data_IF_349643094287
#
_entry.id   IF_349643094287
#
_cell.length_a   1.000
_cell.length_b   1.000
_cell.length_c   1.000
_cell.angle_alpha   90.00
_cell.angle_beta   90.00
_cell.angle_gamma   90.00
#
_symmetry.space_group_name_H-M   'P 1'
#
loop_
_entity.id
_entity.type
_entity.pdbx_description
1 polymer ?
#
# COMPACT_ATOMS: atom_id res chain seq x y z
N UNK A 1 17.55 -21.11 -0.05
CA UNK A 1 17.81 -20.36 -1.38
C UNK A 1 16.47 -19.73 -1.23
N UNK A 2 16.73 -18.50 -1.13
CA UNK A 2 15.70 -17.41 -1.36
C UNK A 2 15.57 -17.46 -2.39
N UNK A 3 13.98 -17.46 -3.27
CA UNK A 3 14.02 -17.00 -4.45
C UNK A 3 13.93 -15.49 -4.29
N UNK A 4 14.74 -14.65 -5.19
CA UNK A 4 14.54 -13.27 -5.86
C UNK A 4 13.78 -13.26 -7.05
N UNK A 5 12.69 -13.19 -6.73
CA UNK A 5 11.69 -13.11 -8.09
C UNK A 5 12.00 -11.84 -8.90
N UNK A 6 11.76 -11.79 -9.96
CA UNK A 6 12.09 -10.69 -10.53
C UNK A 6 11.57 -9.51 -9.91
N UNK A 7 12.67 -8.37 -9.41
CA UNK A 7 11.47 -6.97 -9.15
C UNK A 7 11.44 -6.52 -9.73
N UNK A 8 10.25 -5.50 -9.82
CA UNK A 8 9.51 -4.94 -10.56
C UNK A 8 10.60 -3.54 -10.13
N UNK A 9 11.30 -2.69 -10.79
CA UNK A 9 12.13 -1.44 -10.22
C UNK A 9 10.62 -0.52 -10.04
N UNK A 10 11.11 0.39 -9.26
CA UNK A 10 10.17 1.41 -8.68
C UNK A 10 10.65 2.43 -9.76
N UNK A 11 9.87 3.15 -10.50
CA UNK A 11 9.89 4.31 -11.43
C UNK A 11 9.35 5.21 -11.17
N UNK A 12 8.66 5.12 -9.38
CA UNK A 12 7.97 6.20 -9.09
C UNK A 12 6.22 5.85 -9.09
N UNK A 13 5.55 6.93 -8.18
CA UNK A 13 4.24 7.40 -8.36
C UNK A 13 3.89 7.66 -9.46
N UNK A 14 2.51 6.82 -10.32
CA UNK A 14 2.18 8.07 -11.47
C UNK A 14 1.41 9.04 -10.73
N UNK A 15 1.07 9.69 -11.66
CA UNK A 15 -0.04 11.07 -11.95
C UNK A 15 -1.81 10.11 -11.78
N UNK A 16 -1.55 9.58 -12.90
CA UNK A 16 -3.15 8.57 -12.44
C UNK A 16 -3.31 8.17 -11.31
N UNK A 17 -2.35 7.49 -10.78
CA UNK A 17 -2.55 6.98 -9.09
C UNK A 17 -2.96 7.99 -8.26
N UNK A 18 -2.50 9.24 -8.51
CA UNK A 18 -3.06 10.52 -7.54
C UNK A 18 -4.27 10.63 -8.25
N UNK A 19 -4.81 10.97 -9.40
CA UNK A 19 -5.91 11.26 -9.85
C UNK A 19 -7.19 10.21 -9.41
N UNK A 20 -6.70 9.01 -9.23
CA UNK A 20 -7.57 7.36 -8.89
C UNK A 20 -7.52 7.87 -7.46
N UNK A 21 -6.94 8.60 -6.41
CA UNK A 21 -7.37 8.61 -5.24
C UNK A 21 -8.10 9.86 -5.19
N UNK A 22 -8.17 10.81 -6.25
CA UNK A 22 -9.21 11.70 -5.67
C UNK A 22 -9.98 11.42 -6.82
N UNK A 23 -10.65 10.32 -7.33
CA UNK A 23 -11.75 9.93 -8.04
C UNK A 23 -12.76 8.66 -6.95
N UNK A 24 -11.60 8.68 -5.52
CA UNK A 24 -11.92 7.46 -4.85
C UNK A 24 -12.86 8.65 -3.59
N UNK A 25 -12.47 9.44 -3.57
CA UNK A 25 -13.04 10.88 -2.54
C UNK A 25 -14.61 11.16 -2.98
N UNK A 26 -14.76 11.58 -4.60
CA UNK A 26 -15.62 11.52 -5.34
C UNK A 26 -17.09 10.38 -4.94
N UNK A 27 -16.35 9.16 -5.40
CA UNK A 27 -16.99 8.01 -5.67
C UNK A 27 -16.51 7.08 -4.42
N UNK A 28 -16.64 7.10 -3.26
CA UNK A 28 -16.45 6.37 -1.64
C UNK A 28 -17.59 5.16 -1.77
N UNK A 29 -17.47 4.02 -3.15
CA UNK A 29 -19.06 3.50 -3.53
C UNK A 29 -17.73 1.89 -3.39
N UNK A 30 -18.24 0.80 -2.78
CA UNK A 30 -17.95 -0.15 -3.10
C UNK A 30 -17.59 -0.85 -4.70
N UNK A 31 -19.24 -0.82 -5.09
CA UNK A 31 -19.36 -1.41 -6.30
C UNK A 31 -18.78 -0.25 -7.72
N UNK A 32 -18.74 0.88 -7.48
CA UNK A 32 -17.24 1.48 -8.03
C UNK A 32 -16.06 1.46 -8.18
N UNK A 33 -15.20 1.32 -6.94
CA UNK A 33 -14.23 0.52 -6.68
C UNK A 33 -13.91 -1.00 -6.82
N UNK A 34 -14.91 -1.71 -7.22
CA UNK A 34 -15.04 -3.22 -8.12
C UNK A 34 -14.69 -2.90 -9.74
N UNK A 35 -15.44 -2.24 -9.64
CA UNK A 35 -15.01 -1.96 -11.28
C UNK A 35 -14.16 -0.86 -11.48
N UNK A 36 -13.32 -0.29 -11.12
CA UNK A 36 -12.47 0.54 -11.69
C UNK A 36 -11.16 -0.32 -10.53
N UNK A 37 -11.19 -1.31 -9.96
CA UNK A 37 -10.37 -2.40 -9.03
C UNK A 37 -8.71 -2.24 -9.87
N UNK A 38 -8.98 -2.34 -11.20
CA UNK A 38 -7.87 -2.55 -12.32
C UNK A 38 -6.66 -1.53 -12.05
N UNK A 39 -7.37 -0.62 -12.19
CA UNK A 39 -6.97 1.20 -12.35
C UNK A 39 -6.02 1.06 -10.68
N UNK A 40 -6.47 0.92 -9.89
CA UNK A 40 -6.16 0.41 -8.34
C UNK A 40 -4.56 -0.17 -8.51
N UNK A 41 -4.66 -1.50 -8.92
CA UNK A 41 -3.80 -2.97 -9.15
C UNK A 41 -3.06 -2.33 -9.84
N UNK A 42 -2.89 -1.48 -10.81
CA UNK A 42 -1.75 -1.26 -11.87
C UNK A 42 -1.15 0.20 -11.05
N UNK A 43 -1.64 1.23 -11.00
CA UNK A 43 -1.22 2.15 -10.54
C UNK A 43 -1.01 2.79 -8.89
N UNK A 44 -1.57 1.98 -8.22
CA UNK A 44 -1.48 2.41 -6.44
C UNK A 44 -0.47 0.74 -6.04
N UNK A 45 -1.41 -0.11 -6.00
CA UNK A 45 -0.75 -1.27 -5.89
C UNK A 45 0.61 -1.72 -5.72
N UNK A 46 0.96 -1.93 -7.35
CA UNK A 46 2.04 -2.26 -8.00
C UNK A 46 3.07 -1.63 -7.79
N UNK A 47 3.41 -0.11 -7.71
CA UNK A 47 4.06 0.61 -7.51
C UNK A 47 4.62 0.81 -5.92
N UNK A 48 3.32 0.64 -4.98
CA UNK A 48 4.02 0.46 -3.43
C UNK A 48 4.28 -0.72 -3.14
N UNK A 49 4.17 -1.92 -3.78
CA UNK A 49 4.65 -3.35 -3.87
C UNK A 49 6.47 -3.30 -4.38
N UNK A 50 6.73 -2.59 -5.16
CA UNK A 50 7.66 -2.24 -5.81
C UNK A 50 8.85 -1.13 -4.73
N UNK A 51 7.92 0.02 -4.16
CA UNK A 51 8.32 1.14 -3.41
C UNK A 51 9.00 0.11 -2.31
N UNK A 52 8.23 -0.50 -1.83
CA UNK A 52 8.85 -1.79 -0.15
C UNK A 52 9.62 -2.78 -0.99
N UNK A 53 9.40 -3.20 -1.60
CA UNK A 53 11.15 -3.75 -1.89
C UNK A 53 12.11 -2.99 -1.96
N UNK A 54 12.12 -1.73 -2.85
CA UNK A 54 13.53 -1.59 -2.97
C UNK A 54 14.48 -0.79 -2.39
N UNK A 55 12.97 0.59 -1.23
CA UNK A 55 13.02 0.92 -0.01
C UNK A 55 13.60 0.15 1.09
N UNK A 56 12.64 -1.13 1.35
CA UNK A 56 12.63 -2.16 1.90
C UNK A 56 14.24 -2.79 2.42
N UNK A 57 15.25 -2.89 0.84
CA UNK A 57 16.70 -3.18 1.05
C UNK A 57 17.94 -2.54 1.57
N UNK A 58 17.16 -1.14 0.98
CA UNK A 58 18.03 -0.13 1.48
C UNK A 58 17.91 0.42 3.27
N UNK A 59 16.75 0.49 3.65
CA UNK A 59 16.60 0.47 5.29
C UNK A 59 17.25 -0.81 5.41
N UNK A 60 16.87 -2.05 5.46
CA UNK A 60 17.80 -3.04 6.19
C UNK A 60 18.92 -3.17 5.97
N UNK A 61 19.83 -2.90 5.07
CA UNK A 61 21.14 -2.50 4.99
C UNK A 61 21.90 -1.71 5.83
N UNK A 62 20.90 -0.69 6.63
CA UNK A 62 21.21 0.30 7.76
C UNK A 62 20.76 0.28 9.13
N UNK A 63 19.57 -0.61 9.00
CA UNK A 63 19.31 -1.25 10.30
C UNK A 63 18.35 -2.22 9.97
N UNK A 64 19.27 -3.77 10.23
CA UNK A 64 18.89 -5.01 9.67
C UNK A 64 17.81 -5.12 10.82
N UNK A 65 17.39 -4.53 11.31
CA UNK A 65 15.93 -5.52 12.73
C UNK A 65 14.72 -4.86 11.93
N UNK A 66 14.93 -4.06 10.96
CA UNK A 66 13.80 -3.55 9.85
C UNK A 66 13.08 -4.36 9.42
N UNK A 67 11.32 -4.42 9.53
CA UNK A 67 10.42 -5.45 8.26
C UNK A 67 9.86 -4.45 7.35
N UNK A 68 10.54 -4.53 6.01
CA UNK A 68 9.94 -4.72 4.85
C UNK A 68 9.25 -5.59 4.49
N UNK A 69 7.72 -5.38 4.13
CA UNK A 69 6.91 -6.90 3.61
C UNK A 69 6.25 -6.43 2.67
N UNK A 70 6.55 -6.58 1.66
CA UNK A 70 5.64 -6.62 0.26
C UNK A 70 4.73 -6.66 -0.30
N UNK A 71 3.62 -6.76 0.82
CA UNK A 71 1.92 -7.10 0.41
C UNK A 71 0.92 -5.72 1.31
N UNK A 72 -0.01 -6.62 0.97
CA UNK A 72 -1.18 -5.86 2.16
C UNK A 72 -1.03 -6.52 3.27
N UNK A 73 -1.57 -5.75 4.44
CA UNK A 73 -1.24 -6.37 5.83
C UNK A 73 0.35 -6.75 5.99
N UNK A 74 0.97 -6.42 5.46
CA UNK A 74 2.67 -6.30 5.98
C UNK A 74 2.82 -4.94 6.01
N UNK A 75 3.83 -4.48 5.26
CA UNK A 75 3.72 -2.77 5.14
C UNK A 75 3.04 -2.12 4.14
N UNK A 76 1.98 -2.79 3.46
CA UNK A 76 1.25 -2.22 3.00
C UNK A 76 0.17 -2.09 3.60
N UNK A 77 -0.84 -0.97 3.73
CA UNK A 77 -1.85 -0.85 4.60
C UNK A 77 -3.62 -1.26 3.81
N UNK A 78 -4.31 -2.00 4.15
CA UNK A 78 -5.83 -2.26 3.52
C UNK A 78 -6.39 -1.07 2.98
N UNK A 79 -6.86 -1.38 2.02
CA UNK A 79 -7.46 0.17 0.65
C UNK A 79 -8.58 0.25 1.56
N UNK A 80 -9.52 -1.18 2.16
CA UNK A 80 -11.16 -0.72 2.99
C UNK A 80 -10.52 -0.02 4.77
N UNK A 81 -11.14 0.34 4.99
CA UNK A 81 -11.33 1.28 6.30
C UNK A 81 -12.69 0.54 7.20
N UNK A 82 -11.06 0.04 8.35
CA UNK A 82 -12.50 0.03 9.52
C UNK A 82 -13.53 1.10 9.93
N UNK A 83 -14.79 1.08 9.69
CA UNK A 83 -15.52 2.39 10.03
C UNK A 83 -16.53 2.30 11.10
N UNK A 84 -16.03 1.03 12.23
CA UNK A 84 -17.06 0.77 13.36
C UNK A 84 -17.00 1.55 14.16
N UNK A 85 -15.69 2.63 15.10
CA UNK A 85 -15.57 3.29 15.28
C UNK A 85 -15.72 4.56 15.18
N UNK A 86 -15.80 4.89 13.35
CA UNK A 86 -15.18 5.97 13.22
C UNK A 86 -16.50 7.09 12.93
N UNK A 87 -16.54 8.15 12.98
CA UNK A 87 -17.55 9.05 13.17
C UNK A 87 -17.83 9.61 11.09
N UNK A 88 -16.77 9.61 10.57
CA UNK A 88 -16.72 9.01 9.14
C UNK A 88 -16.59 8.07 8.98
N UNK A 89 -17.68 7.62 7.87
CA UNK A 89 -18.18 6.08 7.48
C UNK A 89 -17.99 6.01 6.22
N UNK A 90 -16.79 6.66 5.45
CA UNK A 90 -16.72 6.44 4.28
C UNK A 90 -15.71 4.68 4.25
N UNK A 91 -15.64 3.92 3.55
CA UNK A 91 -15.62 2.36 3.81
C UNK A 91 -14.28 2.24 2.52
N UNK A 92 -13.84 3.37 1.89
CA UNK A 92 -12.45 3.22 1.26
C UNK A 92 -11.38 4.67 1.54
N UNK A 93 -10.13 4.19 1.32
CA UNK A 93 -9.51 5.32 1.80
C UNK A 93 -8.85 5.52 0.86
N UNK A 94 -8.49 7.15 0.67
CA UNK A 94 -8.40 8.00 -0.58
C UNK A 94 -7.09 8.54 -0.24
N UNK A 95 -5.91 7.75 0.60
CA UNK A 95 -4.66 7.60 0.42
C UNK A 95 -4.16 6.66 0.78
N UNK A 96 -2.54 6.76 0.35
CA UNK A 96 -1.76 5.37 0.44
C UNK A 96 -1.01 5.44 1.81
N UNK A 97 -1.20 4.18 2.53
CA UNK A 97 -0.24 3.61 3.98
C UNK A 97 0.52 2.67 3.56
N UNK A 98 1.96 3.46 3.73
CA UNK A 98 3.06 2.33 4.07
C UNK A 98 3.83 2.11 5.40
N UNK A 99 3.99 1.01 5.94
CA UNK A 99 4.68 0.69 7.62
C UNK A 99 6.19 -0.16 7.12
N UNK A 100 7.32 0.78 7.80
CA UNK A 100 8.05 -0.36 8.30
C UNK A 100 8.40 -0.33 9.48
N UNK A 101 9.01 -0.75 10.50
CA UNK A 101 8.58 -1.54 11.92
C UNK A 101 9.98 -2.47 11.94
N UNK A 102 10.26 -2.11 13.71
CA UNK A 102 11.18 -2.84 14.05
C UNK A 102 10.92 -3.25 15.23
N UNK A 103 11.06 -4.28 16.09
CA UNK A 103 11.08 -4.97 17.36
C UNK A 103 9.70 -6.41 16.97
N UNK A 104 9.43 -6.29 18.33
CA UNK A 104 9.07 -7.89 18.44
C UNK A 104 7.48 -7.35 18.64
N UNK A 105 6.78 -6.40 18.74
CA UNK A 105 5.62 -5.91 18.95
C UNK A 105 4.63 -6.73 17.52
N UNK A 106 3.69 -6.57 17.23
CA UNK A 106 3.06 -7.11 16.03
C UNK A 106 2.52 -5.57 15.71
N UNK A 107 2.83 -5.48 14.46
CA UNK A 107 2.56 -4.24 13.27
C UNK A 107 0.99 -3.59 13.52
N UNK A 108 1.28 -2.31 13.73
CA UNK A 108 -0.43 -1.66 14.83
C UNK A 108 -0.68 -1.14 13.04
N UNK A 109 -2.38 -0.87 12.74
CA UNK A 109 -2.99 -0.59 11.67
C UNK A 109 -3.90 0.53 12.13
#
# INVERSE_FOLDING_TARGET
>A
MKKTGHSSLFTGFSKEGLDFLDQIKENNNKVWFENHRHIWEETILKPNVAYVEEMGEHLIALAPFIKALPKVSGSLFRIYKDTRFSHDKTHIKTKIGILFWQGSSHRMQ
#
